data_IF_192267660463
#
_entry.id   IF_192267660463
#
_cell.length_a   1.000
_cell.length_b   1.000
_cell.length_c   1.000
_cell.angle_alpha   90.00
_cell.angle_beta   90.00
_cell.angle_gamma   90.00
#
_symmetry.space_group_name_H-M   'P 1'
#
loop_
_entity.id
_entity.type
_entity.pdbx_description
1 polymer ?
#
# COMPACT_ATOMS: atom_id res chain seq x y z
N UNK A 1 -11.49 18.67 -8.58
CA UNK A 1 -12.71 17.88 -9.22
C UNK A 1 -13.38 16.81 -9.06
N UNK A 2 -14.86 16.21 -8.82
CA UNK A 2 -15.03 15.13 -8.42
C UNK A 2 -14.43 13.64 -8.70
N UNK A 3 -14.81 12.89 -7.60
CA UNK A 3 -14.22 11.93 -7.94
C UNK A 3 -14.45 10.69 -8.86
N UNK A 4 -15.92 10.92 -9.33
CA UNK A 4 -16.13 10.35 -10.65
C UNK A 4 -15.69 10.61 -11.64
N UNK A 5 -15.66 12.04 -12.00
CA UNK A 5 -14.81 12.87 -12.62
C UNK A 5 -13.14 12.78 -12.85
N UNK A 6 -12.76 12.85 -11.86
CA UNK A 6 -11.35 12.05 -11.81
C UNK A 6 -11.39 10.46 -12.28
N UNK A 7 -12.18 9.36 -11.51
CA UNK A 7 -11.80 8.37 -12.16
C UNK A 7 -11.90 8.14 -13.48
N UNK A 8 -13.45 8.98 -14.63
CA UNK A 8 -13.78 8.51 -15.39
C UNK A 8 -12.59 9.33 -16.64
N UNK A 9 -12.37 10.20 -16.22
CA UNK A 9 -10.77 11.00 -16.94
C UNK A 9 -9.54 9.84 -16.99
N UNK A 10 -9.10 9.25 -15.90
CA UNK A 10 -8.06 8.65 -15.76
C UNK A 10 -8.24 6.72 -16.55
N UNK A 11 -9.72 6.81 -16.59
CA UNK A 11 -10.44 5.29 -17.41
C UNK A 11 -9.62 5.77 -18.90
N UNK A 12 -10.09 6.92 -19.26
CA UNK A 12 -9.85 7.67 -20.79
C UNK A 12 -8.10 7.83 -20.99
N UNK A 13 -7.60 7.81 -19.91
CA UNK A 13 -6.00 7.66 -20.29
C UNK A 13 -5.65 6.58 -20.13
N UNK A 14 -5.93 5.72 -20.06
CA UNK A 14 -5.91 4.05 -19.72
C UNK A 14 -6.31 3.37 -21.08
N UNK A 15 -7.36 4.36 -21.92
CA UNK A 15 -8.00 3.18 -22.90
C UNK A 15 -9.36 2.27 -22.24
N UNK A 16 -9.30 2.29 -21.05
CA UNK A 16 -10.52 1.36 -20.45
C UNK A 16 -11.78 2.05 -20.77
N UNK A 17 -12.53 1.05 -21.32
CA UNK A 17 -14.09 1.28 -21.67
C UNK A 17 -15.07 1.05 -20.33
N UNK A 18 -15.74 2.27 -20.28
CA UNK A 18 -16.87 1.70 -18.99
C UNK A 18 -16.05 3.23 -18.11
N UNK A 19 -16.91 3.47 -17.52
CA UNK A 19 -17.02 4.94 -16.86
C UNK A 19 -17.59 4.20 -15.03
N UNK A 20 -17.49 4.91 -14.09
CA UNK A 20 -18.30 4.72 -13.01
C UNK A 20 -19.04 6.21 -13.14
N UNK A 21 -20.48 5.63 -12.30
CA UNK A 21 -21.71 6.46 -12.21
C UNK A 21 -21.36 7.82 -10.88
N UNK A 22 -22.10 8.95 -11.02
CA UNK A 22 -21.44 10.06 -9.63
C UNK A 22 -21.77 9.55 -8.55
N UNK A 23 -22.40 8.56 -7.90
CA UNK A 23 -22.66 7.96 -6.83
C UNK A 23 -21.66 6.93 -6.72
N UNK A 24 -20.68 6.48 -7.04
CA UNK A 24 -19.70 5.01 -6.85
C UNK A 24 -19.04 6.35 -5.86
N UNK A 25 -18.55 4.99 -4.69
CA UNK A 25 -17.54 5.35 -4.01
C UNK A 25 -16.67 4.44 -3.77
N UNK A 26 -16.83 3.42 -4.25
CA UNK A 26 -15.49 2.68 -4.61
C UNK A 26 -15.43 2.03 -5.85
N UNK A 27 -14.46 1.61 -6.55
CA UNK A 27 -14.52 0.52 -7.52
C UNK A 27 -13.15 -0.12 -7.41
N UNK A 28 -13.56 -1.38 -8.11
CA UNK A 28 -12.10 -2.87 -8.27
C UNK A 28 -11.63 -2.38 -9.68
N UNK A 29 -10.53 -1.92 -10.05
CA UNK A 29 -9.74 -2.24 -11.22
C UNK A 29 -8.80 -3.60 -11.09
N UNK A 30 -9.52 -4.40 -12.02
CA UNK A 30 -8.79 -5.73 -12.58
C UNK A 30 -7.56 -5.53 -13.48
N UNK A 31 -6.86 -6.10 -13.15
CA UNK A 31 -5.58 -6.70 -14.57
C UNK A 31 -5.65 -7.67 -14.49
N UNK A 32 -4.99 -8.04 -16.02
CA UNK A 32 -5.15 -9.54 -16.57
C UNK A 32 -4.40 -10.75 -16.13
N UNK A 33 -3.23 -10.33 -15.37
CA UNK A 33 -2.43 -11.55 -14.39
C UNK A 33 -2.37 -10.55 -12.58
N UNK A 34 -3.19 -10.21 -12.17
CA UNK A 34 -2.97 -9.32 -10.86
C UNK A 34 -4.14 -9.41 -10.19
N UNK A 35 -3.88 -9.02 -8.78
CA UNK A 35 -5.01 -8.53 -7.86
C UNK A 35 -5.83 -7.47 -8.14
N UNK A 36 -6.76 -7.17 -7.79
CA UNK A 36 -7.70 -5.95 -8.23
C UNK A 36 -6.98 -4.74 -7.36
N UNK A 37 -6.79 -3.81 -7.79
CA UNK A 37 -6.40 -2.64 -6.43
C UNK A 37 -8.05 -2.17 -6.68
N UNK A 38 -8.66 -1.82 -5.39
CA UNK A 38 -9.60 -0.92 -4.86
C UNK A 38 -8.96 0.60 -5.36
N UNK A 39 -10.02 1.85 -5.59
CA UNK A 39 -9.92 2.59 -5.52
C UNK A 39 -11.42 2.79 -4.34
N UNK A 40 -11.31 3.88 -3.22
CA UNK A 40 -12.13 4.17 -2.66
C UNK A 40 -12.12 5.47 -2.41
N UNK A 41 -13.24 6.66 -2.66
CA UNK A 41 -13.19 7.77 -1.88
C UNK A 41 -14.08 8.17 -0.59
N UNK A 42 -12.77 8.66 0.02
CA UNK A 42 -13.09 8.80 1.64
C UNK A 42 -13.68 10.60 1.81
N UNK A 43 -15.20 10.77 1.47
CA UNK A 43 -14.99 11.85 1.39
C UNK A 43 -15.07 13.08 2.30
N UNK A 44 -15.78 12.54 3.45
CA UNK A 44 -15.30 13.15 4.80
C UNK A 44 -13.69 13.78 4.97
N UNK A 45 -12.78 13.11 4.39
CA UNK A 45 -11.49 13.20 4.58
C UNK A 45 -10.80 14.24 3.02
N UNK A 46 -11.81 14.19 1.96
CA UNK A 46 -11.43 14.93 0.55
C UNK A 46 -10.08 13.81 0.49
N UNK A 47 -10.11 13.10 0.43
CA UNK A 47 -9.12 11.76 -0.05
C UNK A 47 -9.15 10.53 -0.82
N UNK A 48 -9.11 10.01 -1.30
CA UNK A 48 -8.94 8.37 -1.86
C UNK A 48 -8.09 7.72 -1.65
N UNK A 49 -8.52 6.53 -1.39
CA UNK A 49 -7.08 4.83 -1.22
C UNK A 49 -7.05 4.18 -2.18
N UNK A 50 -6.05 3.77 -2.44
CA UNK A 50 -5.59 2.86 -3.38
C UNK A 50 -4.87 1.27 -2.33
N UNK A 51 -5.93 0.43 -2.58
CA UNK A 51 -5.72 -0.58 -1.38
C UNK A 51 -5.52 -1.72 -2.32
N UNK A 52 -5.08 -3.44 -1.93
CA UNK A 52 -4.81 -4.44 -2.98
C UNK A 52 -4.16 -5.01 -2.13
N UNK A 53 -4.53 -6.71 -2.25
CA UNK A 53 -4.16 -7.52 -0.96
C UNK A 53 -2.94 -7.56 -1.43
N UNK A 54 -1.89 -8.04 -0.37
CA UNK A 54 -0.38 -8.62 -0.49
C UNK A 54 -0.32 -10.63 -0.82
N UNK A 55 -1.10 -10.48 0.74
CA UNK A 55 -1.82 -12.40 0.82
C UNK A 55 -2.76 -12.41 1.84
N UNK A 56 -2.78 -13.80 2.33
CA UNK A 56 -3.42 -13.82 3.78
C UNK A 56 -3.14 -14.66 4.54
N UNK A 57 -3.29 -14.48 6.25
CA UNK A 57 -2.71 -14.59 7.06
C UNK A 57 -1.67 -15.89 7.05
N UNK A 58 -0.47 -16.10 7.26
CA UNK A 58 0.13 -17.46 7.29
C UNK A 58 -0.10 -18.57 8.76
N UNK A 59 -0.09 -19.58 8.82
CA UNK A 59 0.41 -20.23 9.73
C UNK A 59 0.42 -19.63 11.20
N UNK A 60 -0.18 -19.69 12.20
CA UNK A 60 0.16 -19.06 13.45
C UNK A 60 1.74 -18.80 13.59
N UNK A 61 2.66 -19.62 13.53
CA UNK A 61 3.91 -19.74 13.97
C UNK A 61 4.41 -18.68 13.25
N UNK A 62 4.23 -18.29 11.77
CA UNK A 62 5.16 -17.48 11.11
C UNK A 62 4.35 -16.19 11.18
N UNK A 63 3.10 -15.54 11.69
CA UNK A 63 2.63 -14.40 11.99
C UNK A 63 3.24 -13.33 12.66
N UNK A 64 4.11 -13.77 13.75
CA UNK A 64 4.66 -12.82 14.51
C UNK A 64 5.72 -12.32 13.61
N UNK A 65 6.59 -12.99 13.20
CA UNK A 65 7.89 -12.52 11.98
C UNK A 65 7.52 -11.79 11.11
N UNK A 66 6.39 -12.45 10.78
CA UNK A 66 5.55 -11.51 9.20
C UNK A 66 5.34 -10.27 9.60
N UNK A 67 4.78 -9.81 10.50
CA UNK A 67 4.61 -8.59 11.51
C UNK A 67 5.53 -7.58 11.40
N UNK A 68 6.16 -8.22 11.62
CA UNK A 68 7.67 -7.51 12.75
C UNK A 68 8.08 -6.99 11.31
N UNK A 69 8.64 -7.97 10.32
CA UNK A 69 9.12 -7.55 9.34
C UNK A 69 8.36 -6.63 7.71
N UNK A 70 6.45 -6.58 8.14
CA UNK A 70 6.06 -5.63 7.72
C UNK A 70 6.14 -4.12 8.65
N UNK A 71 6.66 -4.22 9.79
CA UNK A 71 6.65 -3.12 10.52
C UNK A 71 7.19 -2.14 10.27
N UNK A 72 8.46 -2.77 9.98
CA UNK A 72 10.46 -2.79 10.28
C UNK A 72 10.32 -1.93 8.68
N UNK A 73 9.50 -2.65 7.58
CA UNK A 73 9.59 -2.07 6.48
C UNK A 73 9.05 -0.56 6.19
N UNK A 74 8.15 -0.45 7.18
CA UNK A 74 7.62 1.37 7.64
C UNK A 74 8.63 2.04 8.32
N UNK A 75 9.51 1.57 8.55
CA UNK A 75 11.09 2.59 9.22
C UNK A 75 11.53 3.35 8.16
N UNK A 76 11.53 5.02 8.14
CA UNK A 76 11.44 5.91 7.15
C UNK A 76 10.43 5.49 6.09
N UNK A 77 9.84 4.68 5.43
CA UNK A 77 8.66 4.65 4.63
C UNK A 77 9.11 4.17 3.36
N UNK A 78 10.75 4.15 3.03
CA UNK A 78 11.30 4.16 1.93
C UNK A 78 10.85 2.76 1.00
N UNK A 79 10.85 1.60 2.47
CA UNK A 79 10.49 0.23 1.33
C UNK A 79 9.07 0.12 1.00
N UNK A 80 7.62 0.85 1.22
CA UNK A 80 6.78 0.90 1.13
C UNK A 80 6.56 2.06 0.10
N UNK A 81 7.09 2.76 -0.31
CA UNK A 81 6.94 4.03 -0.87
C UNK A 81 5.53 4.95 -0.72
N UNK A 82 5.93 5.13 0.43
CA UNK A 82 4.80 5.60 1.65
C UNK A 82 3.10 4.98 1.93
N UNK A 83 3.16 3.53 1.05
CA UNK A 83 2.47 3.01 1.32
C UNK A 83 1.96 2.63 2.99
N UNK A 84 1.34 1.90 3.61
CA UNK A 84 1.02 1.44 4.42
C UNK A 84 0.77 0.05 4.73
N UNK A 85 0.98 -1.10 5.86
CA UNK A 85 0.40 -2.48 5.57
C UNK A 85 -0.58 -2.24 6.66
N UNK A 86 -1.96 -3.09 6.28
CA UNK A 86 -2.85 -2.93 6.80
C UNK A 86 -3.68 -4.76 7.39
N UNK A 87 -4.49 -5.18 8.49
CA UNK A 87 -4.94 -6.45 7.88
C UNK A 87 -6.74 -6.39 7.99
N UNK A 88 -7.08 -7.35 7.30
CA UNK A 88 -8.60 -7.76 7.48
C UNK A 88 -8.36 -9.02 7.94
N UNK A 89 -8.55 -8.46 9.58
CA UNK A 89 -8.69 -10.26 10.33
C UNK A 89 -9.74 -10.77 10.34
N UNK A 90 -11.44 -10.25 9.62
CA UNK A 90 -12.53 -11.21 9.48
C UNK A 90 -11.86 -11.93 8.22
N UNK A 91 -11.82 -11.51 7.00
CA UNK A 91 -11.30 -12.21 6.00
C UNK A 91 -9.77 -13.11 5.93
N UNK A 92 -8.87 -12.68 7.03
CA UNK A 92 -7.28 -13.13 7.04
C UNK A 92 -6.53 -12.95 6.33
N UNK A 93 -6.76 -11.62 5.93
CA UNK A 93 -6.19 -10.75 4.34
C UNK A 93 -4.81 -9.55 4.89
N UNK A 94 -4.12 -10.10 3.96
CA UNK A 94 -2.60 -8.70 4.81
C UNK A 94 -3.24 -7.35 3.64
N UNK A 95 -3.47 -6.84 3.31
CA UNK A 95 -3.55 -5.31 2.80
C UNK A 95 -2.56 -4.50 2.57
N UNK A 96 -1.81 -3.89 1.50
CA UNK A 96 -1.17 -2.64 1.50
C UNK A 96 -1.95 -1.46 0.57
N UNK A 97 -2.01 -0.42 1.19
CA UNK A 97 -3.13 0.41 1.26
C UNK A 97 -2.45 1.84 0.76
N UNK A 98 -2.62 2.89 0.49
CA UNK A 98 -2.09 3.96 0.10
C UNK A 98 -3.20 5.32 0.04
N UNK A 99 -3.32 6.27 0.57
CA UNK A 99 -4.11 7.33 0.39
C UNK A 99 -3.66 8.63 0.13
N UNK A 100 -4.32 9.26 -1.11
CA UNK A 100 -3.88 10.29 -1.79
C UNK A 100 -4.84 11.71 -1.29
N UNK A 101 -4.38 12.94 -1.19
CA UNK A 101 -5.67 14.13 -1.24
C UNK A 101 -6.18 14.36 -2.67
N UNK A 102 -7.57 14.23 -2.68
CA UNK A 102 -8.30 14.79 -3.67
C UNK A 102 -8.01 15.87 -4.18
N UNK A 103 -7.42 17.14 -3.30
CA UNK A 103 -6.99 18.11 -3.52
C UNK A 103 -5.87 18.12 -4.70
N UNK A 104 -5.55 19.25 -5.79
CA UNK A 104 -4.75 18.84 -6.69
C UNK A 104 -4.34 17.57 -7.63
N UNK A 105 -5.16 16.52 -7.48
CA UNK A 105 -5.22 15.16 -7.93
C UNK A 105 -5.68 15.15 -9.06
N UNK A 106 -4.74 15.40 -9.96
CA UNK A 106 -5.37 15.42 -11.65
C UNK A 106 -5.53 13.90 -11.97
N UNK A 107 -6.15 13.38 -13.38
CA UNK A 107 -5.93 12.30 -14.24
C UNK A 107 -4.68 11.49 -14.58
N UNK A 108 -3.84 12.08 -14.80
CA UNK A 108 -2.36 11.45 -14.51
C UNK A 108 -1.02 11.31 -13.58
N UNK A 109 -1.82 12.39 -12.28
CA UNK A 109 -1.28 11.83 -11.27
C UNK A 109 -2.15 10.49 -10.51
N UNK A 110 -3.31 10.39 -10.50
CA UNK A 110 -3.58 9.01 -10.19
C UNK A 110 -3.74 7.96 -11.13
N UNK A 111 -3.30 7.94 -12.91
CA UNK A 111 -2.83 6.98 -13.30
C UNK A 111 -1.01 6.74 -13.13
N UNK A 112 -0.86 7.70 -12.29
CA UNK A 112 1.19 7.50 -11.82
C UNK A 112 0.65 6.89 -10.91
N UNK A 113 0.14 7.38 -9.80
CA UNK A 113 0.10 6.63 -8.58
C UNK A 113 -0.53 5.09 -8.57
N UNK A 114 -1.37 5.31 -9.19
CA UNK A 114 -2.21 3.92 -9.51
C UNK A 114 -0.87 2.62 -9.77
N UNK A 115 -0.35 3.15 -10.87
CA UNK A 115 0.81 2.16 -11.21
C UNK A 115 2.21 1.86 -10.38
N UNK A 116 2.54 3.06 -9.69
CA UNK A 116 3.68 3.09 -8.63
C UNK A 116 3.14 2.26 -7.74
N UNK A 117 1.84 2.33 -6.97
CA UNK A 117 1.06 1.47 -5.95
C UNK A 117 1.22 0.24 -6.48
N UNK A 118 1.21 -0.31 -7.89
CA UNK A 118 0.99 -1.77 -8.38
C UNK A 118 2.33 -2.39 -8.22
N UNK A 119 3.37 -0.98 -8.69
CA UNK A 119 4.62 -1.87 -8.54
C UNK A 119 4.99 -2.46 -7.11
N UNK A 120 4.71 -1.87 -5.99
CA UNK A 120 4.91 -1.69 -4.35
C UNK A 120 4.29 -2.99 -4.25
N UNK A 121 2.54 -3.23 -4.13
CA UNK A 121 1.96 -4.23 -4.22
C UNK A 121 2.68 -5.73 -4.92
N UNK A 122 2.74 -5.78 -6.08
CA UNK A 122 3.60 -6.59 -6.56
C UNK A 122 5.12 -7.17 -5.74
N UNK A 123 5.83 -6.37 -5.58
CA UNK A 123 6.79 -6.61 -5.23
C UNK A 123 6.45 -7.60 -3.94
N UNK A 124 5.60 -6.70 -3.04
CA UNK A 124 5.40 -7.24 -1.88
C UNK A 124 4.85 -8.96 -1.79
N UNK A 125 4.01 -8.69 -2.85
CA UNK A 125 3.11 -10.27 -3.13
C UNK A 125 4.42 -11.07 -3.25
N UNK A 126 5.29 -11.00 -3.91
CA UNK A 126 5.96 -11.80 -4.74
C UNK A 126 7.04 -11.63 -3.64
N UNK A 127 7.32 -11.33 -2.86
CA UNK A 127 8.33 -11.32 -1.57
C UNK A 127 7.19 -12.27 -0.23
N UNK A 128 6.19 -12.32 -0.05
CA UNK A 128 5.29 -13.09 0.89
C UNK A 128 4.93 -14.29 0.24
N UNK A 129 4.70 -14.52 -1.25
CA UNK A 129 4.44 -15.83 -1.84
C UNK A 129 5.77 -16.65 -1.77
N UNK A 130 6.97 -16.14 -2.28
CA UNK A 130 8.50 -16.58 -2.01
C UNK A 130 8.89 -16.98 -0.78
N UNK A 131 7.92 -16.57 0.27
CA UNK A 131 7.98 -17.18 1.45
C UNK A 131 8.99 -16.08 2.64
N UNK A 132 10.10 -15.12 2.06
CA UNK A 132 10.78 -13.95 2.24
C UNK A 132 10.67 -13.35 3.49
N UNK A 133 8.92 -12.93 3.63
CA UNK A 133 8.58 -12.19 4.87
C UNK A 133 8.27 -12.96 6.12
N UNK A 134 8.83 -14.39 6.01
CA UNK A 134 8.35 -15.21 7.38
C UNK A 134 9.94 -15.90 7.70
N UNK A 135 11.04 -15.94 6.50
CA UNK A 135 12.30 -16.32 6.98
C UNK A 135 13.11 -15.45 7.82
N UNK A 136 13.33 -15.66 9.75
CA UNK A 136 14.00 -15.77 9.72
C UNK A 136 15.40 -15.62 9.61
N UNK A 137 16.22 -14.69 8.86
CA UNK A 137 17.39 -15.20 9.00
C UNK A 137 18.03 -14.71 10.44
N UNK A 138 18.67 -16.06 10.27
CA UNK A 138 18.95 -16.89 11.53
C UNK A 138 20.25 -16.06 11.92
N UNK A 139 20.05 -14.32 12.51
CA UNK A 139 21.85 -13.69 12.26
C UNK A 139 21.04 -13.35 13.77
N UNK A 140 21.91 -14.27 14.65
CA UNK A 140 21.77 -13.66 16.46
C UNK A 140 22.22 -12.54 16.81
N UNK A 141 21.65 -11.92 18.06
CA UNK A 141 21.92 -10.23 18.13
C UNK A 141 23.25 -10.16 18.36
N UNK A 142 23.75 -8.91 17.63
CA UNK A 142 25.04 -8.06 18.30
C UNK A 142 24.22 -7.19 18.50
N UNK A 143 24.34 -6.44 19.55
CA UNK A 143 25.34 -6.42 20.51
C UNK A 143 25.98 -5.30 20.84
N UNK A 144 26.06 -4.13 21.10
CA UNK A 144 26.65 -2.98 21.77
C UNK A 144 25.53 -1.78 20.38
N UNK A 145 24.80 -0.98 21.58
CA UNK A 145 24.56 0.40 20.83
C UNK A 145 25.87 1.13 21.39
N UNK A 146 26.29 1.75 20.11
CA UNK A 146 27.47 3.21 20.45
C UNK A 146 26.70 4.10 21.30
N UNK A 147 27.26 4.90 22.55
CA UNK A 147 26.66 5.75 23.84
C UNK A 147 26.59 7.06 21.92
N UNK A 148 25.81 7.13 21.60
CA UNK A 148 25.32 8.73 21.64
C UNK A 148 25.64 9.91 22.08
N UNK A 149 26.92 10.36 22.49
CA UNK A 149 26.96 11.90 22.98
C UNK A 149 27.04 12.43 21.89
N UNK A 150 25.27 13.09 21.90
CA UNK A 150 25.62 14.31 21.00
C UNK A 150 24.36 15.17 21.93
N UNK A 151 25.57 16.06 22.64
CA UNK A 151 25.03 17.29 23.25
C UNK A 151 24.69 17.93 22.08
N UNK A 152 23.15 18.56 21.66
CA UNK A 152 23.11 20.01 20.98
C UNK A 152 22.97 20.91 22.05
N UNK A 153 23.92 21.62 22.43
CA UNK A 153 23.39 23.13 22.51
C UNK A 153 22.96 24.24 21.73
N UNK A 154 21.79 24.18 22.32
CA UNK A 154 20.93 25.38 21.59
C UNK A 154 21.78 26.68 21.83
N UNK A 155 22.24 27.42 21.11
CA UNK A 155 22.37 28.72 21.13
C UNK A 155 21.63 29.63 20.49
#
# INVERSE_FOLDING_TARGET
MAFHDLINAAADRLQLGGGVDAKAQALDVQFQDDYPVRIEHHDSRGQISLAGAIGFYPPQSQQAPLFETLLQAHLYGLLTDGCAFSVDADASRILLFKTLPLDGLDADGLVRALGDFRLVQQTWRKAYADGKLTAQDASAPAGAAPALSAAINLA
#
